data_IF_331855986424
#
_entry.id   IF_331855986424
#
_cell.length_a   1.000
_cell.length_b   1.000
_cell.length_c   1.000
_cell.angle_alpha   90.00
_cell.angle_beta   90.00
_cell.angle_gamma   90.00
#
_symmetry.space_group_name_H-M   'P 1'
#
loop_
_entity.id
_entity.type
_entity.pdbx_description
1 polymer ?
#
# COMPACT_ATOMS: atom_id res chain seq x y z
N UNK A 1 -15.28 -39.47 -29.12
CA UNK A 1 -14.39 -39.19 -30.03
C UNK A 1 -13.91 -37.84 -30.40
N UNK A 2 -13.37 -37.94 -30.81
CA UNK A 2 -12.47 -36.44 -30.60
C UNK A 2 -12.39 -35.95 -32.22
N UNK A 3 -12.77 -34.65 -31.75
CA UNK A 3 -12.98 -33.78 -32.62
C UNK A 3 -12.21 -32.27 -32.45
N UNK A 4 -11.04 -32.53 -32.75
CA UNK A 4 -10.37 -31.01 -32.47
C UNK A 4 -10.53 -30.05 -33.62
N UNK A 5 -11.29 -28.76 -33.39
CA UNK A 5 -10.97 -27.98 -33.96
C UNK A 5 -9.58 -26.67 -33.61
N UNK A 6 -9.02 -26.36 -33.86
CA UNK A 6 -7.81 -25.24 -33.56
C UNK A 6 -8.34 -23.94 -34.20
N UNK A 7 -8.71 -22.79 -33.97
CA UNK A 7 -8.25 -21.54 -34.66
C UNK A 7 -6.71 -21.11 -34.81
N UNK A 8 -6.59 -21.03 -35.72
CA UNK A 8 -4.99 -20.74 -35.97
C UNK A 8 -5.51 -19.50 -36.58
N UNK A 9 -4.74 -18.37 -35.74
CA UNK A 9 -4.49 -17.35 -36.67
C UNK A 9 -3.48 -16.83 -37.23
N UNK A 10 -3.60 -16.64 -38.57
CA UNK A 10 -2.60 -16.07 -39.82
C UNK A 10 -2.26 -14.62 -39.95
N UNK A 11 -1.44 -14.85 -39.16
CA UNK A 11 -0.20 -13.85 -39.26
C UNK A 11 0.39 -13.57 -40.51
N UNK A 12 0.08 -12.63 -41.58
CA UNK A 12 1.04 -12.52 -42.86
C UNK A 12 2.27 -11.94 -42.41
N UNK A 13 3.09 -12.53 -44.00
CA UNK A 13 4.52 -12.46 -44.03
C UNK A 13 5.06 -11.44 -44.59
N UNK A 14 5.94 -10.94 -43.40
CA UNK A 14 6.78 -9.65 -43.88
C UNK A 14 8.31 -10.55 -43.53
N UNK A 15 8.42 -10.79 -45.31
CA UNK A 15 9.66 -10.77 -45.45
C UNK A 15 10.84 -10.31 -45.76
N UNK A 16 12.05 -10.48 -44.95
CA UNK A 16 13.59 -10.10 -44.44
C UNK A 16 14.58 -9.74 -43.53
N UNK A 17 15.01 -10.73 -43.10
CA UNK A 17 16.14 -10.73 -42.35
C UNK A 17 16.79 -12.31 -42.28
N UNK A 18 18.07 -11.50 -42.63
CA UNK A 18 18.58 -13.25 -42.86
C UNK A 18 19.12 -13.94 -41.43
N UNK A 19 19.21 -15.87 -41.73
CA UNK A 19 19.06 -16.67 -40.72
C UNK A 19 20.14 -16.68 -39.94
N UNK A 20 21.42 -15.95 -39.81
CA UNK A 20 22.98 -16.56 -38.62
C UNK A 20 22.46 -15.82 -37.60
N UNK A 21 21.56 -15.05 -37.20
CA UNK A 21 21.84 -14.49 -35.62
C UNK A 21 20.58 -15.18 -34.42
N UNK A 22 20.52 -16.17 -34.99
CA UNK A 22 18.70 -16.54 -34.17
C UNK A 22 19.25 -17.62 -33.05
N UNK A 23 20.54 -18.19 -33.19
CA UNK A 23 20.79 -19.40 -32.27
C UNK A 23 22.44 -19.06 -31.47
N UNK A 24 21.86 -18.15 -30.85
CA UNK A 24 22.62 -17.70 -29.53
C UNK A 24 22.10 -16.76 -28.57
N UNK A 25 20.67 -16.82 -28.36
CA UNK A 25 19.81 -16.25 -27.11
C UNK A 25 18.78 -16.89 -26.49
N UNK A 26 18.74 -18.30 -27.49
CA UNK A 26 17.21 -18.82 -26.61
C UNK A 26 17.91 -20.46 -26.46
N UNK A 27 18.50 -20.98 -25.55
CA UNK A 27 18.53 -22.20 -24.62
C UNK A 27 18.26 -22.30 -23.13
N UNK A 28 17.09 -22.39 -22.99
CA UNK A 28 16.21 -22.41 -22.24
C UNK A 28 16.07 -23.96 -21.55
N UNK A 29 16.96 -24.34 -20.49
CA UNK A 29 16.95 -26.13 -20.07
C UNK A 29 15.56 -25.96 -19.26
N UNK A 30 15.13 -26.71 -19.32
CA UNK A 30 14.01 -26.92 -18.67
C UNK A 30 14.36 -27.77 -17.48
N UNK A 31 14.95 -26.98 -16.49
CA UNK A 31 14.81 -28.06 -15.29
C UNK A 31 13.69 -27.88 -14.46
N UNK A 32 12.57 -29.01 -14.10
CA UNK A 32 11.73 -29.18 -13.66
C UNK A 32 12.33 -28.79 -12.13
N UNK A 33 11.77 -28.41 -11.44
CA UNK A 33 11.96 -27.96 -10.07
C UNK A 33 10.34 -27.92 -9.15
N UNK A 34 10.29 -29.12 -8.42
CA UNK A 34 8.70 -29.23 -7.73
C UNK A 34 7.64 -28.71 -6.98
N UNK A 35 6.75 -28.66 -7.16
CA UNK A 35 5.91 -27.68 -6.33
C UNK A 35 6.03 -28.12 -5.39
N UNK A 36 6.28 -27.03 -4.26
CA UNK A 36 6.71 -27.22 -2.47
C UNK A 36 5.82 -25.90 -2.23
N UNK A 37 4.78 -26.00 -1.46
CA UNK A 37 4.23 -25.69 -0.26
C UNK A 37 4.49 -24.52 0.31
N UNK A 38 3.95 -23.22 -0.32
CA UNK A 38 3.81 -22.20 0.10
C UNK A 38 3.22 -21.01 0.93
N UNK A 39 2.10 -21.78 1.54
CA UNK A 39 1.25 -21.14 2.84
C UNK A 39 1.26 -21.51 4.55
N UNK A 40 2.67 -22.26 4.64
CA UNK A 40 2.79 -22.62 6.27
C UNK A 40 4.29 -22.10 6.47
N UNK A 41 4.62 -20.99 5.94
CA UNK A 41 6.45 -20.55 6.50
C UNK A 41 5.45 -19.35 7.57
N UNK A 42 4.95 -18.54 7.46
CA UNK A 42 3.97 -17.46 7.87
C UNK A 42 3.77 -17.80 9.40
N UNK A 43 3.44 -18.80 10.06
CA UNK A 43 2.90 -19.20 11.18
C UNK A 43 4.31 -19.61 12.33
N UNK A 44 5.60 -20.31 11.28
CA UNK A 44 6.72 -21.22 12.05
C UNK A 44 8.07 -20.15 12.66
N UNK A 45 7.74 -18.63 11.93
CA UNK A 45 8.49 -17.72 12.44
C UNK A 45 7.81 -16.60 14.01
N UNK A 46 7.02 -17.29 14.21
CA UNK A 46 6.28 -16.52 15.27
C UNK A 46 6.14 -17.19 16.92
N UNK A 47 6.71 -18.29 16.75
CA UNK A 47 6.38 -19.43 17.77
C UNK A 47 7.72 -19.07 18.87
N UNK A 48 8.84 -18.93 18.47
CA UNK A 48 10.24 -18.85 19.11
C UNK A 48 10.79 -17.09 19.47
N UNK A 49 9.82 -16.42 19.87
CA UNK A 49 10.56 -15.41 20.75
C UNK A 49 10.72 -15.99 22.27
N UNK A 50 11.77 -16.74 22.73
CA UNK A 50 11.37 -16.81 24.13
C UNK A 50 11.47 -15.59 24.90
N UNK A 51 10.14 -15.15 25.71
CA UNK A 51 9.42 -14.41 26.68
C UNK A 51 10.70 -14.42 27.76
N UNK A 52 11.47 -13.68 28.49
CA UNK A 52 12.07 -13.19 29.11
C UNK A 52 11.19 -13.34 29.98
N UNK A 53 10.90 -13.88 30.79
CA UNK A 53 10.02 -12.87 31.99
C UNK A 53 10.85 -11.46 32.86
N UNK A 54 10.23 -10.83 32.20
CA UNK A 54 9.97 -9.47 32.66
C UNK A 54 9.61 -9.14 34.18
N UNK A 55 10.62 -9.04 34.75
CA UNK A 55 10.63 -8.78 36.39
C UNK A 55 9.47 -7.36 36.54
N UNK A 56 7.90 -8.94 36.73
CA UNK A 56 6.75 -7.53 36.96
C UNK A 56 6.98 -6.73 38.30
N UNK A 57 7.11 -5.26 37.75
CA UNK A 57 7.19 -4.23 38.54
C UNK A 57 5.75 -4.84 39.67
N UNK A 58 5.35 -5.33 40.83
CA UNK A 58 4.42 -5.48 41.13
C UNK A 58 4.23 -4.57 42.54
N UNK A 59 3.83 -3.29 42.11
CA UNK A 59 3.73 -2.59 42.93
C UNK A 59 2.78 -2.49 44.03
N UNK A 60 3.02 -3.16 44.90
CA UNK A 60 1.94 -3.04 46.43
C UNK A 60 1.78 -1.61 46.94
N UNK A 61 0.98 -1.05 46.70
CA UNK A 61 0.15 0.10 47.20
C UNK A 61 0.32 -0.43 49.02
N UNK A 62 1.30 0.31 49.45
CA UNK A 62 1.29 0.80 50.72
C UNK A 62 -0.07 1.54 50.81
N UNK A 63 -0.92 1.08 51.49
CA UNK A 63 -2.01 1.51 51.89
C UNK A 63 -1.77 2.82 53.41
N UNK A 64 -1.55 3.86 53.36
CA UNK A 64 -1.18 4.70 54.18
C UNK A 64 -2.89 4.43 54.92
N UNK A 65 -3.01 4.36 55.93
CA UNK A 65 -4.45 4.33 57.03
C UNK A 65 -4.50 5.91 57.10
N UNK A 66 -5.34 6.86 56.10
CA UNK A 66 -6.66 7.86 56.60
C UNK A 66 -7.71 7.84 55.72
N UNK A 67 -8.53 7.54 56.49
CA UNK A 67 -10.07 7.52 56.65
C UNK A 67 -10.45 8.79 55.48
N UNK A 68 -10.42 8.15 54.23
CA UNK A 68 -11.68 8.75 53.36
C UNK A 68 -12.08 8.22 52.41
N UNK A 69 -13.03 7.72 52.42
CA UNK A 69 -13.54 6.79 51.13
C UNK A 69 -13.63 7.52 49.73
N UNK A 70 -12.56 7.91 49.26
CA UNK A 70 -12.30 8.13 47.72
C UNK A 70 -13.04 6.96 46.80
N UNK A 71 -13.71 7.36 46.24
CA UNK A 71 -13.76 6.01 45.13
C UNK A 71 -13.11 6.18 44.35
N UNK A 72 -11.86 5.12 44.32
CA UNK A 72 -11.03 4.94 43.10
C UNK A 72 -11.34 4.47 42.14
N UNK A 73 -11.15 5.95 40.94
CA UNK A 73 -11.62 5.82 39.65
C UNK A 73 -10.55 5.41 38.63
N UNK A 74 -11.01 4.68 37.57
CA UNK A 74 -9.79 4.11 36.83
C UNK A 74 -9.03 5.18 36.53
N UNK A 75 -9.82 6.41 35.94
CA UNK A 75 -9.17 7.89 36.02
C UNK A 75 -7.97 8.57 36.98
N UNK A 76 -8.19 7.86 37.93
CA UNK A 76 -7.08 7.97 39.28
C UNK A 76 -5.65 6.82 39.17
N UNK A 77 -6.24 6.13 38.63
CA UNK A 77 -5.38 5.23 38.51
C UNK A 77 -4.77 5.15 36.79
N UNK A 78 -5.38 5.92 36.01
CA UNK A 78 -4.60 5.94 35.04
C UNK A 78 -3.86 7.62 35.27
N UNK A 79 -4.04 8.80 35.80
CA UNK A 79 -2.92 9.65 36.21
C UNK A 79 -2.14 9.61 37.41
N UNK A 80 -2.24 8.47 38.50
CA UNK A 80 -1.45 8.30 39.02
C UNK A 80 -0.15 7.30 38.29
N UNK A 81 -0.84 6.23 37.27
CA UNK A 81 0.65 5.83 36.94
C UNK A 81 0.88 7.10 36.01
N UNK A 82 0.35 7.78 35.27
CA UNK A 82 1.46 8.47 34.17
C UNK A 82 2.78 9.65 34.80
N UNK A 83 1.58 10.27 36.40
CA UNK A 83 2.56 10.74 36.92
C UNK A 83 3.57 10.25 37.81
N UNK A 84 3.58 8.62 37.97
CA UNK A 84 4.95 7.90 38.07
C UNK A 84 5.88 7.98 36.67
N UNK A 85 5.76 7.38 35.42
CA UNK A 85 6.19 7.77 34.44
C UNK A 85 6.63 8.96 34.43
N UNK A 86 5.75 10.06 34.06
CA UNK A 86 6.73 11.10 34.61
C UNK A 86 7.74 11.15 35.26
N UNK A 87 7.85 11.38 36.55
CA UNK A 87 9.04 11.13 37.55
C UNK A 87 10.04 10.04 37.26
N UNK A 88 9.51 9.06 36.67
CA UNK A 88 11.06 8.04 35.96
C UNK A 88 11.78 9.03 34.95
N UNK A 89 10.81 9.40 33.98
CA UNK A 89 11.38 10.17 32.79
C UNK A 89 12.13 11.18 32.97
N UNK A 90 11.85 11.89 34.00
CA UNK A 90 12.54 13.04 34.51
C UNK A 90 13.62 12.66 34.89
N UNK A 91 13.65 11.81 35.79
CA UNK A 91 15.02 11.00 36.98
C UNK A 91 16.02 10.19 36.02
N UNK A 92 15.24 9.80 35.06
CA UNK A 92 16.04 8.67 34.49
C UNK A 92 16.77 9.14 33.11
N UNK A 93 16.29 10.40 32.46
CA UNK A 93 16.72 10.51 31.10
C UNK A 93 17.19 12.03 31.84
N UNK A 94 15.99 13.20 31.66
CA UNK A 94 15.50 14.43 31.29
C UNK A 94 16.46 15.24 32.32
N UNK A 95 16.86 14.89 33.39
CA UNK A 95 17.56 15.85 34.54
C UNK A 95 18.97 15.15 34.92
N UNK A 96 19.43 14.40 34.22
CA UNK A 96 20.71 13.42 33.70
C UNK A 96 21.90 14.40 32.89
N UNK A 97 22.64 15.01 33.36
CA UNK A 97 24.05 15.63 32.33
C UNK A 97 24.45 14.68 31.56
N UNK A 98 24.57 13.27 32.07
CA UNK A 98 25.09 12.53 30.89
C UNK A 98 24.43 11.03 30.83
N UNK A 99 24.09 10.37 29.56
CA UNK A 99 23.47 9.40 29.32
C UNK A 99 24.50 8.17 29.49
N UNK A 100 24.90 7.59 30.88
CA UNK A 100 25.49 6.76 30.42
C UNK A 100 25.11 5.41 30.10
N UNK A 101 25.78 5.16 28.60
CA UNK A 101 25.12 3.64 27.92
C UNK A 101 25.05 4.65 26.56
N UNK A 102 24.17 3.16 25.59
CA UNK A 102 23.80 3.70 24.32
C UNK A 102 22.42 4.86 24.16
N UNK A 103 21.86 6.27 24.17
CA UNK A 103 21.07 6.55 24.01
C UNK A 103 19.98 6.49 23.32
N UNK A 104 20.46 5.47 22.22
CA UNK A 104 19.37 5.11 21.54
C UNK A 104 18.76 3.83 22.48
N UNK A 105 19.22 2.82 23.18
CA UNK A 105 18.76 1.58 23.93
C UNK A 105 17.42 2.31 25.30
N UNK A 106 18.38 3.16 25.83
CA UNK A 106 17.84 3.88 26.75
C UNK A 106 16.15 4.60 26.52
N UNK A 107 16.13 5.63 25.30
CA UNK A 107 14.78 5.89 24.59
C UNK A 107 14.51 4.69 24.47
N UNK A 108 14.90 3.82 23.95
CA UNK A 108 13.80 2.83 22.88
C UNK A 108 13.16 1.62 24.79
N UNK A 109 13.89 1.78 25.61
CA UNK A 109 12.97 1.40 26.72
C UNK A 109 12.30 2.31 27.52
N UNK A 110 12.24 3.95 27.65
CA UNK A 110 11.46 4.75 27.76
C UNK A 110 10.11 4.85 26.39
N UNK A 111 10.33 4.57 25.76
CA UNK A 111 9.35 4.32 24.95
C UNK A 111 8.90 2.69 25.12
N UNK A 112 9.32 2.01 25.22
CA UNK A 112 8.38 0.60 25.73
C UNK A 112 7.43 0.57 26.97
N UNK A 113 7.92 1.40 28.08
CA UNK A 113 7.12 1.70 28.63
C UNK A 113 6.09 2.43 28.66
N UNK A 114 6.31 3.74 27.99
CA UNK A 114 4.65 4.57 27.37
C UNK A 114 4.28 3.77 26.21
N UNK A 115 4.51 2.64 25.93
CA UNK A 115 3.78 2.09 25.29
C UNK A 115 2.92 0.82 25.49
N UNK A 116 3.69 0.70 26.63
CA UNK A 116 2.96 -0.07 28.02
C UNK A 116 1.95 0.31 28.41
N UNK A 117 1.94 1.66 28.85
CA UNK A 117 0.79 2.12 29.18
C UNK A 117 -0.09 2.51 28.52
N UNK A 118 -0.03 3.17 27.36
CA UNK A 118 -1.13 3.46 26.51
C UNK A 118 -1.66 2.11 26.03
N UNK A 119 -1.01 0.89 25.82
CA UNK A 119 -1.77 -0.10 25.54
C UNK A 119 -2.76 -0.32 26.80
N UNK A 120 -2.19 -0.58 27.74
CA UNK A 120 -3.23 -0.65 28.87
C UNK A 120 -4.20 -0.16 29.04
N UNK A 121 -4.20 1.45 28.27
CA UNK A 121 -5.24 2.27 28.44
C UNK A 121 -6.10 1.82 27.40
N UNK A 122 -5.91 1.62 26.38
CA UNK A 122 -6.18 1.14 24.99
C UNK A 122 -7.06 0.08 25.02
N UNK A 123 -6.51 -1.44 25.73
CA UNK A 123 -6.99 -2.40 25.95
C UNK A 123 -8.30 -1.62 26.69
N UNK A 124 -8.78 -0.88 27.59
CA UNK A 124 -9.45 -1.01 28.57
C UNK A 124 -11.02 0.12 27.99
N UNK A 125 -9.90 0.95 27.15
CA UNK A 125 -11.13 1.75 26.46
C UNK A 125 -10.33 2.15 25.48
N UNK A 126 -11.10 1.29 24.03
CA UNK A 126 -11.32 1.20 22.72
C UNK A 126 -11.76 2.46 21.33
N UNK A 127 -12.29 3.09 22.48
CA UNK A 127 -13.01 3.98 22.00
C UNK A 127 -11.88 5.72 21.59
N UNK A 128 -11.64 5.96 20.03
CA UNK A 128 -10.99 6.82 19.79
C UNK A 128 -9.89 7.36 20.57
N UNK A 129 -8.76 6.84 20.43
CA UNK A 129 -7.56 6.64 21.09
C UNK A 129 -6.96 7.84 21.05
N UNK A 130 -7.16 8.94 20.19
CA UNK A 130 -6.96 10.56 19.72
C UNK A 130 -7.32 11.61 20.78
N UNK A 131 -8.74 10.95 20.92
CA UNK A 131 -9.63 11.97 21.65
C UNK A 131 -9.35 12.07 23.43
N UNK A 132 -8.27 10.95 23.85
CA UNK A 132 -7.85 10.30 25.25
C UNK A 132 -6.92 11.23 25.90
N UNK A 133 -7.05 12.21 26.99
CA UNK A 133 -6.45 13.17 27.47
C UNK A 133 -4.87 12.32 28.01
N UNK A 134 -4.91 11.63 28.38
CA UNK A 134 -3.36 10.49 28.72
C UNK A 134 -2.80 9.83 27.49
N UNK A 135 -3.30 9.47 26.58
CA UNK A 135 -2.76 9.02 25.59
C UNK A 135 -1.51 10.39 24.75
N UNK A 136 -2.70 11.61 24.92
CA UNK A 136 -2.42 13.08 24.30
C UNK A 136 -1.25 13.13 25.60
N UNK A 137 -1.41 13.33 26.76
CA UNK A 137 0.11 13.73 27.79
C UNK A 137 0.86 13.07 27.66
N UNK A 138 0.53 11.71 27.35
CA UNK A 138 2.17 10.42 27.23
C UNK A 138 2.54 10.79 25.56
N UNK A 139 2.05 11.21 24.79
CA UNK A 139 2.78 11.68 23.51
C UNK A 139 3.39 12.53 23.70
N UNK A 140 3.05 13.64 24.33
CA UNK A 140 3.66 15.27 24.57
C UNK A 140 4.86 14.86 25.50
N UNK A 141 5.04 13.82 26.24
CA UNK A 141 6.16 13.13 27.21
C UNK A 141 7.32 12.54 26.08
N UNK A 142 6.49 11.54 25.58
CA UNK A 142 7.00 11.13 23.97
C UNK A 142 7.71 12.17 23.64
N UNK A 143 7.15 13.11 22.95
CA UNK A 143 7.46 14.49 22.18
C UNK A 143 8.73 14.68 22.53
N UNK A 144 8.83 15.24 23.99
CA UNK A 144 10.07 15.80 25.17
C UNK A 144 11.28 15.00 24.74
N UNK A 145 11.05 13.76 24.57
CA UNK A 145 12.38 13.07 25.22
C UNK A 145 13.00 12.92 23.27
N UNK A 146 12.33 12.64 22.85
CA UNK A 146 12.97 12.64 20.91
C UNK A 146 13.09 13.92 20.66
N UNK A 147 12.81 15.23 21.03
CA UNK A 147 13.28 16.77 20.45
C UNK A 147 14.32 16.65 21.53
N UNK A 148 14.79 16.08 22.60
CA UNK A 148 15.94 16.68 23.26
C UNK A 148 16.81 16.67 22.36
N UNK A 149 18.07 17.43 22.52
CA UNK A 149 19.15 17.40 22.27
C UNK A 149 20.25 16.29 21.86
N UNK A 150 19.79 15.80 23.17
CA UNK A 150 20.52 14.46 23.92
C UNK A 150 20.13 13.37 22.70
N UNK A 151 19.08 12.83 22.64
CA UNK A 151 18.70 12.27 21.69
C UNK A 151 19.29 12.32 19.98
N UNK A 152 20.07 11.66 19.45
CA UNK A 152 20.11 11.09 18.20
C UNK A 152 19.32 10.64 17.61
N UNK A 153 18.41 11.68 17.08
CA UNK A 153 16.79 10.89 16.41
C UNK A 153 17.38 10.50 14.59
N UNK A 154 18.04 9.45 14.77
CA UNK A 154 18.39 8.96 13.34
C UNK A 154 17.08 7.95 12.63
N UNK A 155 17.82 7.95 11.25
CA UNK A 155 16.80 7.11 10.71
C UNK A 155 16.68 5.38 11.22
N UNK A 156 17.61 5.23 11.95
CA UNK A 156 18.13 3.75 12.89
C UNK A 156 17.49 3.90 14.07
N UNK A 157 16.89 4.83 14.72
CA UNK A 157 15.65 4.78 15.67
C UNK A 157 14.53 5.23 15.40
N UNK A 158 14.26 5.87 14.52
CA UNK A 158 12.94 6.02 14.14
C UNK A 158 12.53 4.42 13.21
N UNK A 159 13.27 3.75 12.91
CA UNK A 159 13.19 2.16 12.41
C UNK A 159 12.85 1.02 13.48
N UNK A 160 13.42 1.50 14.38
CA UNK A 160 13.47 0.52 16.15
C UNK A 160 11.98 0.65 16.50
N UNK A 161 11.65 2.22 16.20
CA UNK A 161 10.33 2.95 16.88
C UNK A 161 8.81 2.35 16.17
N UNK A 162 9.24 2.32 14.80
CA UNK A 162 8.62 1.86 14.18
C UNK A 162 7.98 0.06 14.19
N UNK A 163 9.31 -0.36 14.18
CA UNK A 163 9.07 -1.85 14.45
C UNK A 163 8.55 -2.35 15.62
N UNK A 164 8.53 -1.28 16.68
CA UNK A 164 7.75 -1.75 18.13
C UNK A 164 6.30 -1.17 17.61
N UNK A 165 5.79 -0.86 16.64
CA UNK A 165 4.42 -1.06 16.11
C UNK A 165 3.33 -0.15 16.93
N UNK A 166 3.61 1.50 17.39
CA UNK A 166 2.98 2.08 18.45
C UNK A 166 1.17 2.51 17.68
N UNK A 167 0.53 2.83 18.68
CA UNK A 167 -0.93 3.21 18.44
C UNK A 167 -0.75 4.24 16.85
N UNK A 168 -1.71 4.79 16.28
CA UNK A 168 -1.74 5.59 15.17
C UNK A 168 -1.30 7.33 15.96
N UNK A 169 -2.10 7.57 17.00
CA UNK A 169 -1.79 8.95 17.80
C UNK A 169 -0.27 8.97 17.99
N UNK A 170 0.84 8.14 18.43
CA UNK A 170 1.68 7.97 19.00
C UNK A 170 2.66 7.73 17.62
N UNK A 171 2.10 7.04 16.92
CA UNK A 171 2.81 7.18 15.71
C UNK A 171 3.19 8.53 14.83
N UNK A 172 1.92 9.48 14.92
CA UNK A 172 1.82 10.95 14.25
C UNK A 172 2.27 11.81 15.34
N UNK A 173 2.30 11.57 16.22
CA UNK A 173 3.91 12.52 17.32
C UNK A 173 4.74 12.04 16.87
N UNK A 174 5.70 10.18 16.99
CA UNK A 174 7.05 10.28 16.25
C UNK A 174 7.06 11.23 14.74
N UNK A 175 6.37 10.67 14.05
CA UNK A 175 6.22 11.41 12.68
C UNK A 175 6.64 13.18 12.40
N UNK A 176 5.95 13.58 13.33
CA UNK A 176 5.84 15.15 13.65
C UNK A 176 7.17 15.10 14.05
N UNK A 177 7.62 14.86 15.26
CA UNK A 177 9.10 14.96 15.67
C UNK A 177 10.24 15.13 15.58
N UNK A 178 10.10 13.86 14.57
CA UNK A 178 11.24 13.42 13.32
C UNK A 178 11.29 14.74 12.44
N UNK A 179 10.40 14.77 11.56
CA UNK A 179 10.55 16.18 10.93
C UNK A 179 10.59 17.77 11.39
N UNK A 180 10.23 18.11 12.97
CA UNK A 180 10.18 19.13 13.88
C UNK A 180 12.23 19.26 13.45
N UNK A 181 12.74 17.91 14.12
CA UNK A 181 14.16 17.88 14.34
C UNK A 181 15.15 18.20 13.12
N UNK A 182 14.50 18.28 11.80
CA UNK A 182 15.34 18.49 11.07
C UNK A 182 14.52 19.19 9.74
N UNK A 183 14.84 20.10 9.10
CA UNK A 183 14.05 20.44 8.30
C UNK A 183 14.52 20.02 6.86
N UNK A 184 15.64 18.96 6.70
CA UNK A 184 15.66 18.54 5.00
C UNK A 184 15.32 16.76 5.41
N UNK A 185 15.25 16.29 6.73
CA UNK A 185 15.16 15.03 6.13
C UNK A 185 13.58 14.43 5.77
N UNK A 186 13.85 13.46 5.69
CA UNK A 186 12.68 12.95 4.32
C UNK A 186 12.60 11.29 5.18
N UNK A 187 11.37 10.53 5.29
CA UNK A 187 11.31 8.89 5.69
C UNK A 187 11.06 8.38 4.34
N UNK A 188 12.29 7.57 3.82
CA UNK A 188 12.33 6.51 3.03
C UNK A 188 10.63 5.62 2.86
N UNK A 189 10.43 5.62 1.62
CA UNK A 189 9.34 4.65 1.53
C UNK A 189 9.12 2.91 2.32
N UNK A 190 10.21 2.53 2.33
CA UNK A 190 10.63 1.45 2.50
C UNK A 190 10.48 1.67 3.98
N UNK A 191 10.83 2.68 4.92
CA UNK A 191 10.19 2.70 6.21
C UNK A 191 8.96 2.71 6.63
N UNK A 192 8.37 4.04 5.63
CA UNK A 192 7.39 4.03 5.93
C UNK A 192 5.86 2.78 5.90
N UNK A 193 6.65 2.14 5.19
CA UNK A 193 5.77 0.22 4.69
C UNK A 193 5.71 -0.21 5.92
N UNK A 194 6.91 0.25 7.35
CA UNK A 194 6.46 -1.19 8.29
C UNK A 194 5.53 -0.27 9.20
N UNK A 195 5.08 0.46 9.82
CA UNK A 195 3.88 0.83 10.22
C UNK A 195 2.60 0.62 9.43
N UNK A 196 2.58 1.19 7.93
CA UNK A 196 1.48 0.93 7.50
C UNK A 196 0.88 -0.98 7.19
N UNK A 197 1.69 -1.18 7.02
CA UNK A 197 1.41 -2.87 7.12
C UNK A 197 0.26 -3.18 8.20
N UNK A 198 0.73 -2.69 9.05
CA UNK A 198 0.11 -3.32 10.74
C UNK A 198 -1.61 -2.27 10.78
N UNK A 199 -1.36 -0.96 9.63
CA UNK A 199 -2.64 -0.19 10.03
C UNK A 199 -3.95 -0.91 9.15
N UNK A 200 -3.22 -1.63 7.69
CA UNK A 200 -4.03 -2.57 7.22
C UNK A 200 -4.40 -3.21 7.51
N UNK A 201 -3.26 -4.46 8.20
CA UNK A 201 -3.78 -5.60 8.84
C UNK A 201 -5.36 -5.11 9.94
N UNK A 202 -4.90 -4.35 11.03
CA UNK A 202 -5.99 -4.02 11.92
C UNK A 202 -7.21 -2.91 11.02
N UNK A 203 -6.85 -3.11 9.76
CA UNK A 203 -8.20 -2.31 9.17
C UNK A 203 -8.90 -1.19 9.07
N UNK A 204 -7.55 -0.30 9.58
CA UNK A 204 -7.73 1.00 10.14
C UNK A 204 -7.58 2.14 8.97
N UNK A 205 -8.65 2.07 8.03
CA UNK A 205 -8.11 2.29 6.64
C UNK A 205 -7.98 3.71 6.90
N UNK A 206 -8.91 4.84 7.13
CA UNK A 206 -8.87 6.28 7.75
C UNK A 206 -7.18 7.19 8.02
N UNK A 207 -7.06 6.19 9.34
CA UNK A 207 -5.90 6.27 9.63
C UNK A 207 -4.95 5.80 8.97
N UNK A 208 -4.69 4.77 8.06
CA UNK A 208 -3.62 4.33 6.98
C UNK A 208 -3.78 4.94 6.33
N UNK A 209 -4.26 5.95 5.43
CA UNK A 209 -4.84 7.33 4.71
C UNK A 209 -3.76 8.48 5.14
N UNK A 210 -4.59 8.96 6.56
CA UNK A 210 -3.41 9.91 6.84
C UNK A 210 -2.41 9.77 7.28
N UNK A 211 -1.62 8.37 7.46
CA UNK A 211 -0.41 7.98 7.70
C UNK A 211 0.44 8.43 6.12
N UNK A 212 -0.03 7.59 4.99
CA UNK A 212 0.11 8.05 3.73
C UNK A 212 0.69 9.54 3.80
N UNK A 213 -0.85 10.35 4.30
CA UNK A 213 -0.34 11.88 4.01
C UNK A 213 0.97 12.57 4.82
N UNK A 214 1.02 11.79 5.84
CA UNK A 214 2.26 12.23 6.39
C UNK A 214 3.36 11.75 6.46
N UNK A 215 4.22 10.72 5.52
CA UNK A 215 4.94 10.15 4.89
C UNK A 215 5.28 10.43 3.32
N UNK A 216 4.53 9.20 2.67
CA UNK A 216 5.02 9.57 1.22
C UNK A 216 4.19 10.93 0.44
N UNK A 217 3.14 11.56 0.95
CA UNK A 217 2.30 12.07 0.68
C UNK A 217 3.34 13.79 1.17
N UNK A 218 3.89 13.84 2.14
CA UNK A 218 4.36 14.92 2.29
C UNK A 218 5.62 15.84 1.64
N UNK A 219 5.46 16.92 1.29
CA UNK A 219 6.27 17.66 0.52
C UNK A 219 7.64 17.38 0.83
N UNK A 220 8.00 17.06 1.73
CA UNK A 220 9.81 16.68 1.96
C UNK A 220 10.05 15.48 1.08
N UNK A 221 9.39 13.96 0.95
CA UNK A 221 8.95 12.86 0.46
C UNK A 221 9.37 13.88 -1.17
N UNK A 222 8.40 14.21 -1.43
CA UNK A 222 7.94 14.76 -2.78
C UNK A 222 9.45 15.71 -3.45
N UNK A 223 9.88 16.55 -2.18
CA UNK A 223 11.06 16.98 -2.92
C UNK A 223 12.37 16.35 -3.00
N UNK A 224 12.65 15.59 -2.14
CA UNK A 224 13.38 14.39 -2.29
C UNK A 224 13.88 13.87 -3.69
N UNK A 225 12.35 13.19 -4.17
CA UNK A 225 12.18 12.33 -5.34
C UNK A 225 12.11 13.57 -6.16
N UNK A 226 12.10 14.51 -6.32
CA UNK A 226 12.28 15.66 -7.38
C UNK A 226 13.90 15.66 -7.63
N UNK A 227 14.44 15.84 -6.38
CA UNK A 227 16.10 16.05 -6.55
C UNK A 227 16.91 15.07 -6.68
N UNK A 228 16.39 13.90 -6.97
CA UNK A 228 16.90 12.99 -7.19
C UNK A 228 16.65 12.19 -8.74
N UNK A 229 15.37 12.94 -9.56
CA UNK A 229 15.14 12.48 -10.51
C UNK A 229 15.93 13.77 -11.06
N UNK A 230 16.08 15.29 -10.74
CA UNK A 230 17.13 15.86 -11.65
C UNK A 230 18.33 15.50 -11.60
N UNK A 231 18.93 14.67 -11.22
CA UNK A 231 20.30 13.83 -10.83
C UNK A 231 20.08 12.69 -11.96
N UNK A 232 19.68 12.14 -11.82
CA UNK A 232 19.14 11.13 -13.29
C UNK A 232 19.09 12.20 -14.51
N UNK A 233 18.57 13.06 -14.17
CA UNK A 233 18.73 14.02 -15.90
C UNK A 233 20.16 14.52 -15.77
N UNK A 234 20.25 15.13 -14.85
CA UNK A 234 21.97 15.93 -14.89
C UNK A 234 23.02 14.66 -15.72
N UNK A 235 22.80 13.18 -14.96
CA UNK A 235 23.61 12.08 -15.51
C UNK A 235 22.98 12.01 -16.82
N UNK A 236 22.14 11.70 -17.11
CA UNK A 236 21.60 11.90 -18.85
C UNK A 236 22.31 12.38 -19.67
N UNK A 237 21.99 13.68 -19.55
CA UNK A 237 22.86 15.16 -20.06
C UNK A 237 24.34 15.13 -20.29
N UNK A 238 24.88 14.73 -19.27
CA UNK A 238 25.76 14.40 -18.97
C UNK A 238 26.77 13.51 -19.42
N UNK A 239 25.93 12.41 -19.78
CA UNK A 239 26.50 10.81 -20.77
C UNK A 239 26.41 11.19 -22.35
N UNK A 240 25.56 12.02 -22.86
CA UNK A 240 25.10 12.61 -23.80
C UNK A 240 26.30 13.59 -24.27
N UNK A 241 26.80 14.77 -23.39
CA UNK A 241 27.75 15.57 -23.66
C UNK A 241 29.01 14.83 -23.99
N UNK A 242 29.25 13.94 -23.06
CA UNK A 242 30.55 12.73 -22.93
C UNK A 242 30.36 11.82 -24.16
N UNK A 243 29.37 11.65 -24.71
CA UNK A 243 29.26 10.68 -26.03
C UNK A 243 29.60 11.37 -27.14
N UNK A 244 29.35 12.74 -27.03
CA UNK A 244 29.19 13.84 -27.92
C UNK A 244 30.71 14.47 -28.31
N UNK A 245 31.61 14.48 -27.05
CA UNK A 245 32.88 14.93 -26.58
C UNK A 245 33.65 13.69 -27.36
N UNK A 246 33.38 12.41 -26.82
CA UNK A 246 34.24 11.60 -27.52
C UNK A 246 34.24 11.10 -28.94
N UNK A 247 32.96 11.67 -29.61
CA UNK A 247 33.16 11.30 -31.12
C UNK A 247 33.91 12.76 -31.62
N UNK A 248 33.38 13.65 -31.24
CA UNK A 248 34.51 14.73 -31.48
C UNK A 248 35.92 14.07 -31.49
N UNK A 249 36.71 13.89 -30.42
CA UNK A 249 38.15 13.64 -30.15
C UNK A 249 38.23 12.29 -30.83
N UNK A 250 37.40 11.25 -30.58
CA UNK A 250 37.76 10.38 -32.06
C UNK A 250 37.38 10.77 -33.75
N UNK A 251 36.88 11.24 -33.99
CA UNK A 251 36.85 11.81 -35.52
C UNK A 251 38.43 12.89 -35.70
N UNK A 252 38.40 13.56 -34.58
CA UNK A 252 39.55 14.61 -34.68
C UNK A 252 41.19 14.30 -34.68
N UNK A 253 40.97 12.99 -34.06
CA UNK A 253 42.47 12.17 -34.14
C UNK A 253 42.54 11.09 -35.50
N UNK A 254 41.41 10.22 -35.76
CA UNK A 254 41.59 9.43 -37.21
C UNK A 254 41.05 9.70 -38.31
N UNK A 255 39.61 10.69 -38.27
CA UNK A 255 39.68 11.47 -39.65
C UNK A 255 39.40 12.73 -39.73
N UNK A 256 40.52 13.51 -39.52
CA UNK A 256 40.68 14.88 -39.34
C UNK A 256 39.84 15.22 -40.54
N UNK A 257 39.65 15.10 -41.56
CA UNK A 257 39.06 15.33 -42.93
C UNK A 257 37.57 15.32 -42.42
N UNK A 258 37.12 14.78 -42.25
CA UNK A 258 35.58 15.24 -42.34
C UNK A 258 35.13 16.12 -40.81
N UNK A 259 35.96 17.05 -40.54
CA UNK A 259 35.84 17.96 -39.52
C UNK A 259 36.63 19.57 -40.65
N UNK A 260 36.89 19.06 -41.24
CA UNK A 260 38.12 19.88 -42.32
C UNK A 260 36.84 19.93 -43.44
N UNK A 261 36.27 19.06 -43.98
CA UNK A 261 34.84 19.06 -45.07
C UNK A 261 33.65 19.94 -45.28
N UNK A 262 33.64 20.38 -43.53
CA UNK A 262 32.20 21.34 -43.48
C UNK A 262 33.33 22.55 -43.80
N UNK A 263 34.89 22.93 -43.82
CA UNK A 263 35.13 24.29 -44.78
C UNK A 263 35.74 24.15 -46.30
N UNK A 264 34.72 23.70 -46.76
CA UNK A 264 34.98 23.38 -48.54
C UNK A 264 33.77 23.06 -49.01
N UNK A 265 32.85 22.50 -48.61
CA UNK A 265 31.52 22.74 -50.04
C UNK A 265 30.51 21.30 -49.87
N UNK A 266 30.88 20.54 -48.54
CA UNK A 266 29.67 19.86 -48.23
C UNK A 266 29.04 20.66 -46.99
N UNK A 267 27.63 21.22 -46.80
CA UNK A 267 27.41 22.04 -46.14
C UNK A 267 27.32 21.54 -44.82
N UNK A 268 26.86 20.69 -43.94
CA UNK A 268 26.80 19.95 -42.45
C UNK A 268 28.22 19.61 -41.55
N UNK A 269 30.01 19.53 -42.26
CA UNK A 269 30.48 18.66 -41.72
C UNK A 269 30.03 17.60 -40.54
N UNK A 270 31.16 17.57 -39.39
CA UNK A 270 30.81 16.51 -38.40
C UNK A 270 29.56 17.05 -37.43
N UNK A 271 29.18 18.40 -37.58
CA UNK A 271 27.83 18.94 -36.96
C UNK A 271 26.42 18.30 -37.17
N UNK A 272 26.65 18.04 -38.50
CA UNK A 272 25.60 16.87 -38.94
C UNK A 272 25.58 15.75 -38.44
N UNK A 273 26.46 15.28 -37.91
CA UNK A 273 26.68 13.98 -37.01
C UNK A 273 25.77 13.79 -36.06
N UNK A 274 26.37 15.15 -35.07
CA UNK A 274 25.52 15.53 -33.68
C UNK A 274 24.38 15.96 -34.04
N UNK A 275 24.28 16.41 -35.05
CA UNK A 275 22.50 16.52 -35.52
C UNK A 275 21.74 15.33 -35.51
N UNK A 276 22.24 14.22 -36.10
CA UNK A 276 21.64 12.62 -36.10
C UNK A 276 21.73 12.05 -34.80
N UNK A 277 22.38 12.10 -33.94
CA UNK A 277 23.05 11.80 -32.84
C UNK A 277 21.65 12.51 -32.02
N UNK A 278 21.74 13.95 -31.93
CA UNK A 278 20.81 14.65 -30.57
C UNK A 278 19.11 14.53 -31.51
N UNK A 279 19.19 14.47 -32.83
CA UNK A 279 17.40 14.03 -33.25
C UNK A 279 16.75 12.34 -32.85
N UNK A 280 18.16 11.45 -33.52
CA UNK A 280 18.03 10.46 -32.93
C UNK A 280 17.53 10.16 -31.23
N UNK A 281 18.79 10.45 -30.36
CA UNK A 281 18.20 10.49 -28.98
C UNK A 281 16.88 11.24 -28.28
N UNK A 282 16.53 12.20 -28.77
CA UNK A 282 15.16 13.21 -28.57
C UNK A 282 13.88 12.07 -28.85
N UNK A 283 14.09 11.41 -29.97
CA UNK A 283 12.74 10.57 -31.02
C UNK A 283 12.89 9.55 -29.87
N UNK A 284 13.84 8.58 -29.64
CA UNK A 284 14.02 7.96 -28.69
C UNK A 284 13.66 8.17 -27.47
N UNK A 285 13.95 9.42 -26.86
CA UNK A 285 13.62 9.84 -25.58
C UNK A 285 11.97 9.75 -25.74
N UNK A 286 11.64 10.50 -26.77
CA UNK A 286 10.07 10.93 -26.98
C UNK A 286 9.32 9.46 -26.48
N UNK A 287 10.01 8.58 -27.72
CA UNK A 287 8.87 7.23 -27.33
C UNK A 287 8.82 6.11 -26.47
N UNK A 288 10.45 6.14 -25.46
CA UNK A 288 10.28 5.67 -24.49
C UNK A 288 9.81 6.48 -23.61
N UNK A 289 9.57 7.69 -23.37
CA UNK A 289 8.69 8.23 -22.67
C UNK A 289 7.41 7.82 -22.84
N UNK A 290 6.83 7.79 -24.17
CA UNK A 290 5.03 7.35 -24.14
C UNK A 290 5.41 6.24 -24.05
N UNK A 291 6.76 4.99 -24.04
CA UNK A 291 5.85 3.59 -23.71
C UNK A 291 6.15 3.70 -22.30
N UNK A 292 7.24 4.46 -21.41
CA UNK A 292 6.99 3.99 -19.96
C UNK A 292 6.32 4.71 -19.26
N UNK A 293 4.97 5.82 -19.74
CA UNK A 293 4.17 6.35 -19.69
C UNK A 293 3.00 5.63 -19.38
N UNK A 294 2.54 4.93 -20.44
CA UNK A 294 1.71 3.31 -20.08
C UNK A 294 2.00 2.38 -19.11
N UNK A 295 3.02 2.35 -18.63
CA UNK A 295 3.45 1.20 -17.61
C UNK A 295 3.39 1.51 -15.99
N UNK A 296 3.42 3.14 -16.28
CA UNK A 296 2.87 3.85 -14.81
C UNK A 296 1.67 3.98 -14.44
N UNK A 297 0.82 3.88 -15.22
CA UNK A 297 -0.53 4.54 -15.29
C UNK A 297 -1.49 3.65 -14.30
N UNK A 298 -1.45 2.61 -14.02
CA UNK A 298 -1.85 1.17 -14.03
C UNK A 298 -1.21 0.89 -12.41
N UNK A 299 -1.68 1.09 -11.09
CA UNK A 299 -1.26 0.49 -9.69
C UNK A 299 -2.60 -0.60 -9.35
N UNK A 300 -2.64 -1.70 -10.21
CA UNK A 300 -3.66 -2.13 -9.26
C UNK A 300 -5.27 -1.65 -9.59
N UNK A 301 -5.97 -1.60 -8.33
CA UNK A 301 -6.81 -0.52 -8.24
C UNK A 301 -7.01 0.85 -8.35
N UNK A 302 -6.23 1.39 -8.87
CA UNK A 302 -6.14 2.59 -9.09
C UNK A 302 -5.65 3.19 -10.20
N UNK A 303 -5.72 4.35 -10.87
CA UNK A 303 -5.40 5.32 -12.18
C UNK A 303 -4.87 6.58 -11.31
N UNK A 304 -3.64 6.92 -11.58
CA UNK A 304 -3.70 8.56 -12.27
C UNK A 304 -5.07 9.37 -12.51
N UNK A 305 -5.29 10.66 -11.91
CA UNK A 305 -6.47 11.44 -11.98
C UNK A 305 -6.15 11.82 -13.92
N UNK A 306 -7.72 11.54 -15.49
CA UNK A 306 -6.81 12.15 -16.04
C UNK A 306 -5.89 13.79 -16.40
N UNK A 307 -5.30 14.03 -17.35
CA UNK A 307 -4.24 14.97 -16.99
C UNK A 307 -3.57 15.26 -16.64
N UNK A 308 -2.99 14.41 -15.41
CA UNK A 308 -1.83 14.34 -14.65
C UNK A 308 -0.54 14.02 -15.76
N UNK A 309 0.54 15.07 -15.60
CA UNK A 309 1.61 15.28 -16.36
C UNK A 309 2.76 13.74 -15.92
N UNK A 310 3.56 13.36 -16.55
CA UNK A 310 3.96 11.70 -16.51
C UNK A 310 5.57 12.36 -15.41
N UNK A 311 5.83 13.73 -15.05
CA UNK A 311 6.54 14.02 -14.07
C UNK A 311 6.36 13.57 -12.73
N UNK A 312 4.87 13.73 -12.51
CA UNK A 312 3.85 13.69 -11.52
C UNK A 312 3.86 12.47 -10.77
N UNK A 313 3.12 11.62 -12.00
CA UNK A 313 3.42 10.30 -11.86
C UNK A 313 4.42 9.41 -11.11
N UNK A 314 6.21 9.98 -11.44
CA UNK A 314 7.14 9.12 -10.77
C UNK A 314 7.20 9.61 -9.20
N UNK A 315 6.64 10.98 -8.96
CA UNK A 315 6.70 11.68 -7.85
C UNK A 315 5.85 10.92 -6.83
N UNK A 316 4.68 10.40 -7.30
CA UNK A 316 3.51 9.66 -6.19
C UNK A 316 3.69 8.56 -6.74
N UNK A 317 4.10 7.85 -6.96
CA UNK A 317 4.20 5.93 -7.15
C UNK A 317 4.19 5.48 -5.91
N UNK A 318 4.58 5.93 -4.82
CA UNK A 318 4.73 5.41 -3.75
C UNK A 318 3.62 5.69 -3.42
N UNK A 319 3.07 6.42 -2.98
CA UNK A 319 1.66 7.29 -2.69
C UNK A 319 0.74 6.24 -3.41
N UNK A 320 0.37 6.68 -4.29
CA UNK A 320 -0.02 5.24 -4.90
C UNK A 320 -0.50 3.78 -4.90
N UNK A 321 0.84 3.31 -4.27
CA UNK A 321 0.54 2.33 -4.46
C UNK A 321 0.41 1.94 -2.98
N UNK A 322 1.12 2.86 -2.22
CA UNK A 322 0.04 2.39 -0.52
C UNK A 322 -1.33 2.81 -0.39
N UNK A 323 -2.16 4.10 -1.11
CA UNK A 323 -3.18 3.73 -1.49
C UNK A 323 -4.30 2.90 -2.17
N UNK A 324 -3.27 2.35 -3.18
CA UNK A 324 -4.09 1.06 -4.18
C UNK A 324 -4.13 0.10 -2.82
N UNK A 325 -3.44 -0.04 -1.98
CA UNK A 325 -3.33 -1.16 -0.79
C UNK A 325 -4.41 -1.21 0.22
N UNK A 326 -4.85 0.29 0.25
CA UNK A 326 -5.63 1.09 1.02
C UNK A 326 -6.90 0.40 0.67
N UNK A 327 -6.97 0.44 -0.71
CA UNK A 327 -8.56 0.44 -1.16
C UNK A 327 -8.80 -0.83 -1.36
N UNK A 328 -7.76 -1.77 -2.01
CA UNK A 328 -8.19 -3.05 -2.00
C UNK A 328 -7.79 -3.81 -0.98
N UNK A 329 -7.85 -3.49 -0.14
CA UNK A 329 -8.25 -4.09 1.43
C UNK A 329 -9.46 -3.95 2.05
N UNK A 330 -9.69 -2.42 1.68
CA UNK A 330 -11.32 -1.94 2.25
C UNK A 330 -12.07 -2.40 1.32
N UNK A 331 -12.02 -2.59 0.08
CA UNK A 331 -12.90 -3.52 -1.12
C UNK A 331 -13.12 -4.72 -0.38
N UNK A 332 -12.47 -5.50 -0.19
CA UNK A 332 -12.03 -6.47 0.10
C UNK A 332 -13.25 -6.93 1.21
N UNK A 333 -12.84 -6.08 2.38
CA UNK A 333 -13.56 -6.01 3.80
C UNK A 333 -14.52 -5.44 4.42
N UNK A 334 -14.35 -4.06 3.50
CA UNK A 334 -16.17 -3.53 3.85
C UNK A 334 -16.66 -2.92 2.77
N UNK A 335 -16.29 -3.61 1.68
CA UNK A 335 -17.34 -3.47 0.32
C UNK A 335 -18.48 -4.52 -0.15
N UNK A 336 -19.07 -3.75 -0.62
CA UNK A 336 -20.33 -4.24 -1.04
C UNK A 336 -20.15 -4.72 -2.49
N UNK A 337 -20.20 -5.93 -3.10
CA UNK A 337 -20.08 -6.80 -4.06
C UNK A 337 -18.33 -5.43 -4.74
N UNK A 338 -17.18 -5.23 -4.05
CA UNK A 338 -16.03 -5.55 -4.75
C UNK A 338 -15.45 -4.26 -4.44
N UNK A 339 -16.74 -3.34 -4.06
CA UNK A 339 -16.22 -1.31 -4.31
C UNK A 339 -15.92 -0.99 -3.01
N UNK A 340 -14.87 -0.34 -2.99
CA UNK A 340 -14.28 0.48 -1.99
C UNK A 340 -15.33 1.51 -1.59
N UNK A 341 -15.30 1.54 -0.14
CA UNK A 341 -16.39 2.58 0.64
C UNK A 341 -15.77 4.18 0.10
N UNK A 342 -16.84 4.58 0.36
CA UNK A 342 -17.23 6.00 -0.64
C UNK A 342 -16.45 7.13 0.55
N UNK A 343 -16.36 6.63 1.86
CA UNK A 343 -15.04 7.98 2.55
C UNK A 343 -13.65 7.64 2.06
N UNK A 344 -13.25 5.91 1.79
CA UNK A 344 -11.72 5.76 1.42
C UNK A 344 -11.63 6.18 -0.33
N UNK A 345 -12.76 6.39 -1.11
CA UNK A 345 -12.70 6.64 -2.33
C UNK A 345 -12.67 8.31 -2.62
N UNK A 346 -13.34 8.77 -1.74
CA UNK A 346 -13.06 10.54 -2.14
C UNK A 346 -12.27 10.58 -1.18
N UNK A 347 -11.75 10.01 -0.24
CA UNK A 347 -10.49 10.74 -0.12
C UNK A 347 -8.87 10.73 -0.79
N UNK A 348 -8.72 9.22 -1.69
CA UNK A 348 -8.24 8.99 -2.18
C UNK A 348 -8.04 9.85 -3.97
N UNK A 349 -9.30 9.83 -4.08
CA UNK A 349 -9.95 11.44 -5.37
C UNK A 349 -8.96 12.58 -4.68
N UNK A 350 -9.25 12.68 -3.34
CA UNK A 350 -8.64 13.90 -3.06
C UNK A 350 -7.43 14.52 -3.38
N UNK A 351 -6.73 13.26 -2.94
CA UNK A 351 -5.33 12.94 -3.24
C UNK A 351 -4.31 13.08 -5.11
N UNK A 352 -5.53 13.07 -5.91
CA UNK A 352 -5.27 12.69 -7.41
C UNK A 352 -5.05 11.41 -7.97
N UNK A 353 -6.03 10.36 -6.74
CA UNK A 353 -6.12 9.31 -7.98
C UNK A 353 -7.51 8.67 -8.07
N UNK A 354 -7.68 8.35 -9.49
CA UNK A 354 -8.95 7.83 -9.42
C UNK A 354 -9.07 6.13 -8.96
N UNK A 355 -10.57 5.85 -9.03
CA UNK A 355 -10.50 4.29 -8.39
C UNK A 355 -10.66 3.87 -9.83
N UNK A 356 -10.16 2.80 -9.89
CA UNK A 356 -10.80 2.06 -11.23
C UNK A 356 -10.99 0.99 -10.62
N UNK A 357 -12.65 1.12 -11.24
CA UNK A 357 -13.69 -0.16 -10.87
C UNK A 357 -13.48 -1.43 -11.36
N UNK A 358 -13.89 -2.59 -10.85
CA UNK A 358 -13.19 -3.94 -11.59
C UNK A 358 -14.13 -4.07 -12.61
N UNK A 359 -13.91 -3.78 -13.91
CA UNK A 359 -14.53 -4.19 -15.05
C UNK A 359 -15.75 -5.02 -15.03
N UNK A 360 -15.47 -5.97 -14.17
CA UNK A 360 -16.64 -7.17 -14.38
C UNK A 360 -17.35 -6.84 -13.61
N UNK A 361 -17.49 -5.72 -12.50
CA UNK A 361 -19.02 -5.13 -11.87
C UNK A 361 -18.94 -4.55 -12.01
N UNK A 362 -18.89 -3.69 -13.44
CA UNK A 362 -19.17 -2.25 -14.21
C UNK A 362 -19.88 -3.58 -14.84
N UNK A 363 -19.59 -4.54 -15.40
CA UNK A 363 -20.33 -4.69 -16.98
C UNK A 363 -21.30 -5.53 -16.08
N UNK A 364 -21.49 -5.96 -14.71
CA UNK A 364 -22.68 -6.66 -14.13
C UNK A 364 -23.52 -5.68 -13.55
N UNK A 365 -23.15 -4.20 -13.53
CA UNK A 365 -24.24 -3.45 -13.30
C UNK A 365 -24.59 -2.97 -14.52
N UNK A 366 -24.04 -2.72 -15.57
CA UNK A 366 -24.52 -2.27 -17.00
C UNK A 366 -25.69 -3.12 -17.13
N UNK A 367 -25.60 -4.43 -17.50
CA UNK A 367 -26.51 -5.52 -17.33
C UNK A 367 -27.42 -4.90 -16.90
N UNK A 368 -27.25 -5.13 -15.47
CA UNK A 368 -28.64 -4.89 -14.41
C UNK A 368 -29.13 -3.42 -15.34
N UNK A 369 -29.14 -2.42 -15.11
CA UNK A 369 -29.01 -1.34 -15.51
C UNK A 369 -29.63 -1.63 -17.30
N UNK A 370 -28.98 -1.61 -18.21
CA UNK A 370 -29.70 -2.31 -19.37
C UNK A 370 -30.79 -3.33 -19.31
N UNK A 371 -31.41 -4.04 -18.41
CA UNK A 371 -32.17 -5.14 -18.47
C UNK A 371 -31.73 -6.22 -19.62
N UNK A 372 -30.33 -6.10 -19.96
CA UNK A 372 -29.35 -7.26 -20.54
C UNK A 372 -29.51 -6.74 -22.07
N UNK A 373 -30.34 -5.62 -22.16
CA UNK A 373 -30.43 -5.85 -23.84
C UNK A 373 -29.15 -5.36 -24.37
N UNK A 374 -28.99 -5.90 -25.60
CA UNK A 374 -27.61 -5.27 -26.35
C UNK A 374 -26.56 -6.33 -25.09
N UNK A 375 -26.49 -7.18 -24.16
CA UNK A 375 -25.12 -8.00 -23.80
C UNK A 375 -25.77 -9.39 -24.52
N UNK A 376 -24.60 -10.12 -25.28
CA UNK A 376 -24.60 -11.69 -25.56
C UNK A 376 -24.01 -12.59 -24.31
N UNK A 377 -25.10 -12.90 -23.57
CA UNK A 377 -24.85 -13.97 -22.58
C UNK A 377 -23.50 -14.83 -22.96
N UNK A 378 -22.52 -15.17 -23.00
CA UNK A 378 -21.65 -16.07 -23.16
C UNK A 378 -21.12 -16.88 -21.68
N UNK A 379 -21.43 -17.57 -21.99
CA UNK A 379 -21.44 -18.63 -20.74
C UNK A 379 -19.82 -18.49 -20.39
N UNK A 380 -18.93 -18.31 -18.80
CA UNK A 380 -17.98 -18.13 -18.76
C UNK A 380 -17.59 -19.70 -19.00
N UNK A 381 -16.38 -19.74 -19.96
CA UNK A 381 -15.73 -21.07 -19.51
C UNK A 381 -15.41 -21.23 -18.25
N UNK A 382 -16.04 -22.65 -17.67
CA UNK A 382 -15.75 -22.62 -16.55
C UNK A 382 -14.65 -23.61 -16.48
N UNK A 383 -13.55 -22.82 -16.30
CA UNK A 383 -12.35 -23.78 -15.73
C UNK A 383 -12.56 -25.08 -15.47
N UNK A 384 -12.38 -25.90 -15.65
CA UNK A 384 -12.39 -27.76 -15.54
C UNK A 384 -11.96 -27.80 -13.74
N UNK A 385 -10.67 -27.14 -14.18
CA UNK A 385 -9.79 -27.35 -12.54
C UNK A 385 -10.89 -26.49 -11.32
N UNK A 386 -11.38 -25.66 -11.90
CA UNK A 386 -12.07 -24.57 -10.59
C UNK A 386 -13.05 -25.35 -10.58
N UNK A 387 -14.37 -26.35 -10.61
CA UNK A 387 -15.09 -27.54 -10.93
C UNK A 387 -14.42 -28.54 -9.72
N UNK A 388 -13.31 -29.11 -10.29
CA UNK A 388 -12.51 -30.08 -9.90
C UNK A 388 -12.36 -29.62 -8.00
N UNK A 389 -11.70 -28.26 -8.09
CA UNK A 389 -11.62 -27.65 -6.72
C UNK A 389 -12.95 -27.36 -6.20
N UNK A 390 -13.92 -26.81 -6.07
CA UNK A 390 -14.86 -26.65 -5.65
C UNK A 390 -15.53 -28.13 -5.50
N UNK A 391 -15.88 -29.14 -6.27
CA UNK A 391 -16.24 -30.92 -5.68
C UNK A 391 -15.14 -31.04 -4.45
N UNK A 392 -13.91 -30.71 -4.43
CA UNK A 392 -13.13 -30.80 -3.01
C UNK A 392 -12.94 -30.46 -2.11
N UNK A 393 -13.78 -29.12 -1.91
CA UNK A 393 -14.26 -28.46 -0.86
C UNK A 393 -15.35 -28.76 -0.04
N UNK A 394 -16.33 -29.06 -1.09
CA UNK A 394 -17.79 -29.41 -0.47
C UNK A 394 -17.55 -30.70 -0.27
N UNK A 395 -16.54 -31.91 -0.41
CA UNK A 395 -16.13 -33.15 0.35
C UNK A 395 -15.50 -33.04 1.38
N UNK A 396 -14.95 -31.56 1.84
CA UNK A 396 -13.97 -31.26 2.97
C UNK A 396 -15.59 -30.67 3.70
N UNK A 397 -16.70 -29.47 3.70
CA UNK A 397 -17.48 -29.64 3.98
C UNK A 397 -17.34 -27.96 4.31
N UNK A 398 -16.95 -27.43 3.41
CA UNK A 398 -16.67 -25.59 3.18
C UNK A 398 -17.65 -24.84 2.16
N UNK A 399 -18.50 -24.70 3.21
CA UNK A 399 -19.81 -24.13 2.69
C UNK A 399 -19.54 -22.71 2.07
N UNK A 400 -19.94 -22.23 1.33
CA UNK A 400 -19.44 -20.55 0.88
C UNK A 400 -21.03 -19.38 1.52
N UNK A 401 -20.33 -18.87 2.33
CA UNK A 401 -21.42 -17.68 3.63
C UNK A 401 -22.51 -17.53 2.48
N UNK A 402 -21.78 -16.74 1.15
CA UNK A 402 -23.27 -16.47 0.25
C UNK A 402 -24.52 -17.71 0.41
N UNK A 403 -24.32 -19.23 0.39
CA UNK A 403 -25.10 -19.82 0.15
C UNK A 403 -26.20 -19.92 0.87
N UNK A 404 -26.05 -18.89 1.78
CA UNK A 404 -27.38 -19.05 3.05
C UNK A 404 -28.48 -18.82 2.25
N UNK A 405 -28.80 -17.71 1.32
CA UNK A 405 -29.86 -17.07 1.00
C UNK A 405 -30.06 -18.40 -0.86
N UNK A 406 -29.17 -19.03 -0.32
CA UNK A 406 -29.74 -20.10 -1.69
C UNK A 406 -30.29 -21.30 -1.02
N UNK A 407 -30.21 -21.68 -0.07
CA UNK A 407 -30.68 -22.39 1.01
C UNK A 407 -31.93 -22.08 1.02
N UNK A 408 -32.71 -20.24 1.60
CA UNK A 408 -34.17 -20.15 1.54
C UNK A 408 -34.32 -20.30 0.39
N UNK A 409 -33.99 -20.07 -0.89
CA UNK A 409 -34.79 -20.29 -1.89
C UNK A 409 -34.72 -21.64 -2.31
N UNK A 410 -34.41 -22.91 -2.22
CA UNK A 410 -34.81 -23.98 -2.23
C UNK A 410 -35.41 -24.28 -1.35
N UNK A 411 -35.55 -23.66 0.17
CA UNK A 411 -36.53 -23.52 0.78
C UNK A 411 -37.91 -23.41 0.65
N UNK A 412 -37.72 -22.11 -0.22
CA UNK A 412 -39.11 -21.38 -0.58
C UNK A 412 -39.62 -22.55 -1.90
N UNK A 413 -38.91 -22.95 -2.47
CA UNK A 413 -39.29 -23.51 -4.16
C UNK A 413 -39.46 -25.10 -3.40
N UNK A 414 -38.76 -25.48 -2.03
CA UNK A 414 -40.05 -27.04 -1.47
C UNK A 414 -41.32 -26.45 -0.75
N UNK A 415 -41.59 -25.18 -0.69
CA UNK A 415 -42.50 -24.71 0.05
C UNK A 415 -43.85 -24.75 -0.92
N UNK A 416 -43.40 -24.79 -2.23
CA UNK A 416 -44.69 -24.32 -3.26
C UNK A 416 -45.12 -26.14 -3.41
N UNK A 417 -44.77 -26.81 -3.30
CA UNK A 417 -45.44 -28.21 -3.44
C UNK A 417 -46.37 -29.21 -2.35
N UNK A 418 -47.24 -28.50 -1.65
CA UNK A 418 -48.35 -29.27 -1.62
C UNK A 418 -49.43 -28.26 -1.27
N UNK A 419 -50.63 -27.97 -1.68
CA UNK A 419 -52.16 -27.93 -2.11
C UNK A 419 -52.48 -28.46 -3.51
N UNK A 420 -52.32 -29.11 -3.73
CA UNK A 420 -53.71 -29.48 -4.93
C UNK A 420 -54.41 -29.99 -4.46
N UNK A 421 -55.54 -30.00 -3.41
CA UNK A 421 -56.72 -30.44 -1.99
C UNK A 421 -57.49 -29.68 -2.72
N UNK A 422 -58.71 -30.17 -4.07
CA UNK A 422 -60.03 -29.27 -4.05
C UNK A 422 -60.80 -29.08 -2.85
N UNK A 423 -60.79 -27.86 -1.96
CA UNK A 423 -61.95 -27.36 -1.51
C UNK A 423 -62.60 -26.07 -1.73
N UNK A 424 -63.20 -26.19 -2.39
CA UNK A 424 -64.04 -24.58 -2.42
C UNK A 424 -64.56 -24.01 -1.39
N UNK A 425 -63.70 -22.91 -1.59
CA UNK A 425 -64.69 -21.91 -0.01
C UNK A 425 -64.53 -20.43 -1.07
N UNK A 426 -65.43 -19.97 -1.29
CA UNK A 426 -66.21 -18.69 -1.96
C UNK A 426 -65.39 -17.12 -1.51
N UNK A 427 -64.60 -16.72 -2.73
CA UNK A 427 -64.17 -15.53 -2.27
C UNK A 427 -65.26 -14.17 -2.17
N UNK A 428 -65.28 -14.14 -1.18
CA UNK A 428 -66.35 -12.88 -0.58
C UNK A 428 -65.54 -12.01 -0.68
N UNK A 429 -65.67 -11.12 -1.61
CA UNK A 429 -65.00 -9.46 -1.85
C UNK A 429 -66.24 -8.56 -0.99
N UNK A 430 -65.61 -7.87 -0.35
CA UNK A 430 -66.21 -7.01 0.46
C UNK A 430 -67.01 -5.93 -0.05
N UNK A 431 -67.87 -5.52 0.34
CA UNK A 431 -69.53 -4.95 0.14
C UNK A 431 -68.44 -3.53 0.16
N UNK A 432 -68.67 -2.58 -0.52
CA UNK A 432 -68.48 -1.20 -0.55
C UNK A 432 -69.73 -0.87 0.06
N UNK A 433 -70.00 -0.28 1.02
CA UNK A 433 -70.69 0.76 1.48
C UNK A 433 -71.09 1.90 1.21
N UNK A 434 -71.86 2.63 0.18
CA UNK A 434 -71.75 3.86 -0.37
C UNK A 434 -72.71 4.43 1.56
N UNK A 435 -72.28 5.80 1.70
CA UNK A 435 -72.94 7.14 2.11
C UNK A 435 -72.22 8.41 1.64
#
# INVERSE_FOLDING_TARGET
MIGQRRAIYRIGNIVGIPSVVRNRLFSFRVIQIPKCKKLSIFQKFYINQTITPLKQIRYQSTNSETDTATSFTADDLYESRLSSLELFTDKSYLNLETIEGDSDEHVLKLFESIKSYQQSIYDFNKLSPSQNIYIRRSNDLLKKILLDPKTKFDETLLKKLFITQPLFPTLESIIKSYYSKSMNNYIPSKLAFIPFRKLIWDAQFQQALDYVELTNGNKRYIEHRKSNMKRIFTYFGGSIVGLVGFLHAYVSIFHPEIINAGTGGTTYGIYGIYACIVTYIVNCGFLAGLAFSSKGLENGNLMFKQSTMPHEWYLKVDQMKMCSKIVEADSEINGIDGFATRNVVSRVQKMGFEVNEPEQEVMLRQYWYSSGEGFLWVEPDIDPAEVEWWKHLDDIGVKKVWDQDYNKIEEADASEEVEDGDNGTELYLPEDKKE
#
